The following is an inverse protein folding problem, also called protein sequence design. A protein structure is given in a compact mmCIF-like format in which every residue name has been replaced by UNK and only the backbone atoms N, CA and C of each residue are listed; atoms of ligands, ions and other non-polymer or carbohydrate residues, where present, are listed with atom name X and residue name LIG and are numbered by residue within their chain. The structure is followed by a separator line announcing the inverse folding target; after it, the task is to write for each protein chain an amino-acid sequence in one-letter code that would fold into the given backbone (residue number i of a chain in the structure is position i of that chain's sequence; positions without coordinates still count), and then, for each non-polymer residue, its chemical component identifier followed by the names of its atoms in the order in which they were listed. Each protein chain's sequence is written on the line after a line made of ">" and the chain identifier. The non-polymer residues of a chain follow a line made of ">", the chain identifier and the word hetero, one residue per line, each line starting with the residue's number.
data_IF_890245278976
#
_entry.id   IF_890245278976
#
_cell.length_a   1.000
_cell.length_b   1.000
_cell.length_c   1.000
_cell.angle_alpha   90.00
_cell.angle_beta   90.00
_cell.angle_gamma   90.00
#
_symmetry.space_group_name_H-M   'P 1'
#
loop_
_entity.id
_entity.type
_entity.pdbx_description
1 polymer ?
#
# COMPACT_ATOMS: atom_id res chain seq x y z
N UNK A 1 26.50 -17.02 -16.21
CA UNK A 1 25.59 -17.73 -15.73
C UNK A 1 24.81 -16.77 -14.51
N UNK A 2 23.63 -16.49 -14.84
CA UNK A 2 22.57 -15.84 -14.19
C UNK A 2 22.33 -16.85 -13.04
N UNK A 3 22.84 -16.38 -11.89
CA UNK A 3 22.51 -16.82 -10.82
C UNK A 3 21.19 -16.28 -10.50
N UNK A 4 19.86 -17.02 -10.39
CA UNK A 4 18.39 -16.40 -10.14
C UNK A 4 18.76 -15.86 -9.07
N UNK A 5 18.32 -14.45 -8.53
CA UNK A 5 18.31 -13.73 -7.27
C UNK A 5 17.18 -14.81 -6.58
N UNK A 6 17.37 -15.41 -5.27
CA UNK A 6 16.03 -15.61 -4.12
C UNK A 6 14.89 -14.90 -4.41
N UNK A 7 14.41 -14.99 -4.22
CA UNK A 7 13.08 -14.12 -3.62
C UNK A 7 12.89 -13.59 -2.81
N UNK A 8 12.70 -12.02 -2.76
CA UNK A 8 12.81 -11.35 -1.34
C UNK A 8 11.78 -10.18 -1.87
N UNK A 9 11.16 -9.70 -0.93
CA UNK A 9 9.97 -9.05 -1.18
C UNK A 9 10.00 -7.92 0.03
N UNK A 10 10.21 -6.33 -0.61
CA UNK A 10 10.71 -5.20 0.63
C UNK A 10 9.63 -4.55 0.52
N UNK A 11 9.09 -4.34 1.60
CA UNK A 11 7.59 -3.79 1.78
C UNK A 11 7.57 -2.46 2.68
N UNK A 12 7.00 -1.66 2.39
CA UNK A 12 6.43 -0.36 3.17
C UNK A 12 5.39 -0.18 3.24
N UNK A 13 5.44 0.46 4.39
CA UNK A 13 4.12 1.38 4.99
C UNK A 13 4.22 2.56 5.64
N UNK A 14 3.29 3.17 5.64
CA UNK A 14 3.68 4.75 6.09
C UNK A 14 2.24 5.15 7.35
N UNK A 15 2.99 5.11 8.35
CA UNK A 15 1.88 5.18 9.25
C UNK A 15 1.94 7.30 9.68
N UNK A 16 0.48 7.60 9.73
CA UNK A 16 0.55 9.18 10.38
C UNK A 16 -1.16 9.27 11.14
N UNK A 17 -0.93 9.12 12.18
CA UNK A 17 -2.35 9.29 13.23
C UNK A 17 -3.32 8.12 12.84
N UNK A 18 -2.66 7.07 12.48
CA UNK A 18 -3.43 5.45 11.74
C UNK A 18 -3.15 4.59 12.25
N UNK A 19 -2.40 4.22 13.58
CA UNK A 19 -1.89 3.78 14.27
C UNK A 19 -2.83 1.92 14.40
N UNK A 20 -3.86 2.15 14.68
CA UNK A 20 -5.16 1.31 15.27
C UNK A 20 -5.27 0.58 13.75
N UNK A 21 -5.20 1.45 12.21
CA UNK A 21 -5.38 0.68 10.98
C UNK A 21 -4.24 0.03 10.70
N UNK A 22 -3.65 0.54 10.64
CA UNK A 22 -1.96 -0.09 10.63
C UNK A 22 -1.79 -1.34 11.81
N UNK A 23 -2.53 -1.49 12.90
CA UNK A 23 -2.39 -2.75 13.73
C UNK A 23 -3.04 -3.31 13.16
N UNK A 24 -4.56 -3.24 12.45
CA UNK A 24 -4.93 -4.13 11.88
C UNK A 24 -4.39 -4.45 10.02
N UNK A 25 -4.22 -4.08 9.60
CA UNK A 25 -3.24 -4.21 8.55
C UNK A 25 -1.99 -5.28 8.95
N UNK A 26 -1.31 -5.12 9.89
CA UNK A 26 0.04 -5.87 10.44
C UNK A 26 -0.85 -6.91 11.01
N UNK A 27 -1.62 -7.28 11.97
CA UNK A 27 -2.36 -8.36 11.96
C UNK A 27 -2.82 -9.52 10.85
N UNK A 28 -3.81 -8.43 9.68
CA UNK A 28 -4.50 -9.24 8.57
C UNK A 28 -3.52 -9.76 7.73
N UNK A 29 -2.31 -8.88 7.70
CA UNK A 29 -1.12 -9.33 6.73
C UNK A 29 -0.94 -10.81 7.27
N UNK A 30 -0.12 -11.02 8.57
CA UNK A 30 0.50 -12.38 9.14
C UNK A 30 -0.56 -13.19 9.75
N UNK A 31 -2.08 -13.37 9.66
CA UNK A 31 -2.87 -14.00 9.91
C UNK A 31 -3.22 -14.82 8.26
N UNK A 32 -3.08 -14.48 7.09
CA UNK A 32 -3.65 -14.25 5.68
C UNK A 32 -2.10 -15.04 4.99
N UNK A 33 -0.93 -15.14 5.48
CA UNK A 33 0.28 -15.22 5.16
C UNK A 33 1.53 -15.94 5.74
N UNK A 34 1.40 -16.94 5.03
CA UNK A 34 2.84 -17.87 5.93
C UNK A 34 3.93 -16.98 6.26
N UNK A 35 4.57 -17.30 7.37
CA UNK A 35 5.43 -17.02 7.82
C UNK A 35 7.09 -17.70 7.15
N UNK A 36 6.53 -17.90 6.07
CA UNK A 36 7.94 -18.55 5.33
C UNK A 36 8.02 -17.56 3.77
N UNK A 37 7.03 -16.76 3.66
CA UNK A 37 6.96 -15.56 3.01
C UNK A 37 8.15 -14.76 3.01
N UNK A 38 9.05 -14.46 1.90
CA UNK A 38 10.17 -14.04 2.35
C UNK A 38 9.99 -12.17 1.95
N UNK A 39 9.70 -11.91 2.67
CA UNK A 39 8.98 -10.26 3.34
C UNK A 39 9.81 -9.69 4.02
N UNK A 40 10.02 -8.56 4.11
CA UNK A 40 10.74 -7.57 5.05
C UNK A 40 9.74 -6.54 4.54
N UNK A 41 9.10 -5.89 5.95
CA UNK A 41 8.40 -4.88 6.20
C UNK A 41 9.30 -3.89 7.01
N UNK A 42 9.05 -2.82 6.25
CA UNK A 42 9.16 -1.55 6.79
C UNK A 42 7.86 -0.78 7.38
N UNK A 43 7.48 -0.19 8.47
CA UNK A 43 6.60 0.88 8.47
C UNK A 43 7.56 2.01 9.30
N UNK A 44 6.81 3.18 8.41
CA UNK A 44 7.63 4.38 8.64
C UNK A 44 6.44 4.90 9.84
N UNK A 45 7.14 5.61 10.43
CA UNK A 45 5.88 6.79 11.51
C UNK A 45 6.35 8.26 11.10
N UNK A 46 5.49 8.89 10.58
CA UNK A 46 5.35 10.33 10.06
C UNK A 46 5.07 11.32 10.90
N UNK A 47 5.65 11.40 12.35
CA UNK A 47 5.43 12.25 13.26
C UNK A 47 4.20 11.98 13.66
N UNK A 48 3.26 10.48 13.77
CA UNK A 48 1.98 10.14 14.92
C UNK A 48 2.03 10.89 15.94
N UNK A 49 0.55 11.33 16.51
CA UNK A 49 0.42 11.98 17.91
C UNK A 49 -0.41 10.88 18.34
N UNK A 50 -1.25 10.03 17.51
CA UNK A 50 -2.26 9.14 18.42
C UNK A 50 -1.25 8.04 19.11
N UNK A 51 -1.88 6.90 19.31
CA UNK A 51 -1.61 5.87 20.55
C UNK A 51 -0.88 5.04 19.41
N UNK A 52 0.29 4.41 19.81
CA UNK A 52 0.99 3.54 19.00
C UNK A 52 1.63 2.26 19.74
N UNK A 53 0.87 1.99 21.25
CA UNK A 53 1.22 1.04 22.41
C UNK A 53 1.28 -0.46 21.33
N UNK A 54 -0.34 -0.47 21.10
CA UNK A 54 -0.59 -1.90 20.36
C UNK A 54 0.05 -1.78 19.41
N UNK A 55 0.51 -0.87 18.18
CA UNK A 55 1.11 -1.57 17.17
C UNK A 55 2.73 -1.85 17.66
N UNK A 56 3.36 -1.04 18.37
CA UNK A 56 4.89 -1.39 18.50
C UNK A 56 4.96 -2.69 19.17
N UNK A 57 3.57 -3.10 20.40
CA UNK A 57 4.36 -4.62 20.61
C UNK A 57 3.60 -5.60 19.76
N UNK A 58 2.57 -5.20 18.81
CA UNK A 58 2.41 -6.52 17.95
C UNK A 58 3.79 -6.62 16.72
N UNK A 59 4.50 -4.87 16.45
CA UNK A 59 5.55 -5.10 15.48
C UNK A 59 6.65 -6.16 15.86
N UNK A 60 6.80 -5.71 17.27
CA UNK A 60 7.99 -6.13 18.09
C UNK A 60 8.04 -8.10 18.14
N UNK A 61 6.65 -8.18 18.40
CA UNK A 61 6.58 -9.65 17.95
C UNK A 61 6.83 -10.38 16.95
N UNK A 62 6.58 -9.39 15.88
CA UNK A 62 6.74 -9.92 14.32
C UNK A 62 7.70 -9.68 13.68
N UNK A 63 8.92 -9.00 14.65
CA UNK A 63 10.35 -8.32 13.79
C UNK A 63 10.06 -7.61 12.77
N UNK A 64 8.90 -6.73 12.86
CA UNK A 64 8.77 -5.48 11.63
C UNK A 64 9.06 -4.24 12.38
N UNK A 65 10.26 -3.86 11.08
CA UNK A 65 10.57 -2.57 11.98
C UNK A 65 9.49 -1.41 11.97
N UNK A 66 9.83 0.05 13.32
CA UNK A 66 9.01 1.14 13.09
C UNK A 66 10.31 1.98 13.06
N UNK A 67 10.21 2.86 12.11
CA UNK A 67 11.22 4.01 12.14
C UNK A 67 10.53 5.24 11.49
N UNK A 68 11.13 6.40 12.21
CA UNK A 68 10.59 7.36 12.36
C UNK A 68 10.80 7.88 10.60
N UNK A 69 9.88 8.56 9.68
CA UNK A 69 10.03 8.81 8.88
C UNK A 69 11.44 9.88 7.91
N UNK A 70 12.02 10.53 8.84
CA UNK A 70 12.70 11.80 9.14
C UNK A 70 11.42 13.12 8.08
N UNK A 71 11.15 12.96 7.40
CA UNK A 71 10.42 13.98 6.51
C UNK A 71 9.50 14.96 7.56
N UNK A 72 9.04 16.21 7.17
CA UNK A 72 8.35 17.52 8.10
C UNK A 72 6.92 17.13 7.68
N UNK A 73 6.45 17.07 8.54
CA UNK A 73 4.63 17.68 7.85
C UNK A 73 4.52 19.11 8.12
N UNK A 74 3.90 18.86 6.58
CA UNK A 74 3.54 20.53 6.32
C UNK A 74 2.32 20.26 5.49
N UNK A 75 0.91 21.83 6.16
CA UNK A 75 0.05 21.78 5.12
C UNK A 75 -0.27 21.99 3.92
N UNK A 76 0.76 21.66 3.02
CA UNK A 76 1.44 22.03 1.92
C UNK A 76 1.76 20.85 1.35
N UNK A 77 2.27 19.94 1.86
CA UNK A 77 3.20 18.93 1.66
C UNK A 77 2.89 17.52 1.99
N UNK A 78 2.73 16.29 1.00
CA UNK A 78 2.05 15.02 1.26
C UNK A 78 3.83 14.51 1.31
N UNK A 79 4.02 13.78 2.34
CA UNK A 79 5.50 13.47 2.30
C UNK A 79 5.29 11.71 1.96
N UNK A 80 4.49 11.37 1.98
CA UNK A 80 3.66 10.22 1.69
C UNK A 80 4.83 9.13 0.27
N UNK A 81 4.89 10.35 -0.76
CA UNK A 81 5.67 9.38 -1.97
C UNK A 81 6.96 9.69 -2.02
N UNK A 82 7.77 10.56 -1.11
CA UNK A 82 9.00 10.51 -1.11
C UNK A 82 9.70 9.87 -0.01
N UNK A 83 8.87 9.43 1.06
CA UNK A 83 9.14 8.07 2.24
C UNK A 83 9.35 7.06 1.10
N UNK A 84 8.19 6.64 0.83
CA UNK A 84 8.15 5.36 -0.40
C UNK A 84 9.18 5.83 -1.50
N UNK A 85 9.62 6.94 -2.10
CA UNK A 85 10.64 6.88 -3.09
C UNK A 85 12.28 6.68 -2.12
N UNK A 86 12.58 7.19 -1.03
CA UNK A 86 13.43 6.37 -0.25
C UNK A 86 13.65 5.40 0.27
N UNK A 87 12.32 5.08 0.29
CA UNK A 87 12.42 3.09 0.48
C UNK A 87 13.43 2.50 -0.61
N UNK A 88 12.89 2.65 -2.20
CA UNK A 88 13.50 1.97 -2.82
C UNK A 88 14.52 2.25 -3.48
N UNK A 89 14.73 3.92 -3.34
CA UNK A 89 16.55 3.74 -2.90
C UNK A 89 17.48 2.95 -2.31
N UNK A 90 16.68 2.79 -0.72
CA UNK A 90 17.07 2.46 0.32
C UNK A 90 17.55 0.82 -0.01
N UNK A 91 16.77 0.02 -0.61
CA UNK A 91 16.64 -1.16 -1.14
C UNK A 91 16.46 -1.74 -2.40
N UNK A 92 17.65 -1.53 -3.17
CA UNK A 92 18.18 -2.21 -4.41
C UNK A 92 18.47 -3.04 -4.64
N UNK A 93 18.30 -4.17 -3.01
CA UNK A 93 18.90 -5.46 -3.58
C UNK A 93 17.80 -6.80 -3.67
N UNK A 94 16.37 -6.07 -3.46
CA UNK A 94 14.89 -6.83 -3.42
C UNK A 94 14.67 -7.08 -4.66
N UNK A 95 14.02 -8.05 -5.02
CA UNK A 95 13.31 -8.53 -6.22
C UNK A 95 12.08 -8.11 -6.77
N UNK A 96 11.38 -7.62 -5.57
CA UNK A 96 10.07 -7.02 -5.50
C UNK A 96 9.78 -5.97 -4.49
N UNK A 97 9.12 -4.89 -4.88
CA UNK A 97 8.16 -3.85 -3.22
C UNK A 97 7.22 -3.76 -3.57
N UNK A 98 7.07 -3.84 -2.27
CA UNK A 98 5.46 -4.19 -1.98
C UNK A 98 5.09 -2.59 -1.46
N UNK A 99 4.13 -2.40 -1.88
CA UNK A 99 3.86 -0.80 -0.87
C UNK A 99 2.51 -1.49 -0.26
N UNK A 100 2.12 -0.90 1.07
CA UNK A 100 1.24 -0.86 1.58
C UNK A 100 0.54 0.22 2.20
N UNK A 101 -1.07 0.80 2.14
CA UNK A 101 -1.23 1.72 3.02
C UNK A 101 -1.70 1.04 4.40
N UNK A 102 -1.55 2.05 5.16
CA UNK A 102 -1.84 1.86 6.50
C UNK A 102 -3.33 1.25 7.11
N UNK A 103 -4.07 1.84 6.60
CA UNK A 103 -5.84 1.19 6.22
C UNK A 103 -6.19 0.00 5.28
N UNK A 104 -5.46 -1.07 4.97
CA UNK A 104 -6.27 -1.97 4.44
C UNK A 104 -5.85 -3.29 5.39
N UNK A 105 -6.77 -4.03 4.85
CA UNK A 105 -7.03 -5.35 5.54
C UNK A 105 -6.76 -6.46 4.69
N UNK A 106 -5.83 -7.68 4.72
CA UNK A 106 -5.99 -8.66 4.09
C UNK A 106 -7.41 -9.92 4.62
N UNK A 107 -7.77 -9.95 3.61
CA UNK A 107 -9.21 -10.73 3.70
C UNK A 107 -8.95 -12.30 2.98
N UNK A 108 -8.17 -12.81 2.73
CA UNK A 108 -7.81 -13.86 1.88
C UNK A 108 -6.49 -14.61 2.55
N UNK A 109 -6.31 -15.87 2.53
CA UNK A 109 -5.17 -16.01 2.53
C UNK A 109 -4.30 -16.03 1.22
N UNK A 110 -2.98 -15.87 0.81
CA UNK A 110 -2.05 -15.93 -0.27
C UNK A 110 -1.85 -14.91 -1.15
N UNK A 111 -2.92 -13.59 -0.56
CA UNK A 111 -2.95 -12.41 -1.31
C UNK A 111 -1.59 -12.33 -1.89
N UNK A 112 -0.50 -11.72 -1.21
CA UNK A 112 0.66 -11.40 -1.93
C UNK A 112 1.60 -12.77 -2.85
N UNK A 113 1.63 -14.04 -2.52
CA UNK A 113 1.39 -15.33 -3.38
C UNK A 113 0.91 -14.75 -4.92
N UNK A 114 -0.38 -15.15 -4.57
CA UNK A 114 -1.43 -14.88 -5.70
C UNK A 114 -0.71 -13.71 -7.07
N UNK A 115 -0.33 -12.58 -6.17
CA UNK A 115 0.24 -10.91 -6.85
C UNK A 115 1.22 -11.29 -7.67
N UNK A 116 2.12 -12.06 -7.03
CA UNK A 116 3.75 -12.71 -7.06
C UNK A 116 3.56 -13.28 -8.87
N UNK A 117 2.43 -14.46 -8.65
CA UNK A 117 2.24 -15.21 -9.44
C UNK A 117 1.60 -14.70 -10.93
N UNK A 118 0.59 -13.76 -10.44
CA UNK A 118 0.03 -12.73 -11.65
C UNK A 118 0.57 -12.15 -12.09
N UNK A 119 1.65 -10.89 -11.47
CA UNK A 119 2.46 -10.08 -11.79
C UNK A 119 3.40 -10.84 -13.22
N UNK A 120 4.08 -12.18 -12.74
CA UNK A 120 4.85 -12.51 -13.26
C UNK A 120 4.23 -13.72 -14.89
N UNK A 121 3.59 -13.39 -14.58
CA UNK A 121 2.50 -14.39 -16.26
C UNK A 121 2.21 -12.88 -16.67
N UNK A 122 2.13 -11.89 -16.76
CA UNK A 122 1.17 -10.69 -17.21
C UNK A 122 2.12 -10.17 -18.06
N UNK A 123 2.20 -9.95 -19.40
CA UNK A 123 3.04 -9.00 -20.18
C UNK A 123 3.03 -7.98 -20.13
N UNK A 124 4.48 -7.19 -20.04
CA UNK A 124 4.34 -5.56 -19.93
C UNK A 124 4.01 -5.27 -18.45
N UNK A 125 3.45 -5.99 -17.80
CA UNK A 125 2.90 -5.54 -16.36
C UNK A 125 4.26 -4.82 -15.65
N UNK A 126 4.16 -3.53 -15.24
CA UNK A 126 5.15 -2.96 -14.37
C UNK A 126 4.97 -3.34 -12.81
N UNK A 127 3.63 -3.72 -12.73
CA UNK A 127 3.17 -3.54 -11.15
C UNK A 127 1.70 -4.40 -11.19
N UNK A 128 1.19 -4.66 -9.96
CA UNK A 128 -0.25 -5.09 -9.61
C UNK A 128 -0.86 -4.98 -8.71
N UNK A 129 -1.81 -4.69 -8.29
CA UNK A 129 -3.08 -4.15 -7.15
C UNK A 129 -4.12 -4.88 -6.98
N UNK A 130 -4.37 -5.60 -5.60
CA UNK A 130 -5.49 -6.43 -5.80
C UNK A 130 -7.11 -5.64 -5.82
N UNK A 131 -8.28 -6.56 -6.38
CA UNK A 131 -9.33 -6.08 -6.29
C UNK A 131 -9.59 -5.29 -4.78
N UNK A 132 -10.24 -4.24 -4.70
CA UNK A 132 -11.01 -3.68 -3.73
C UNK A 132 -12.03 -3.80 -3.07
N UNK A 133 -11.97 -3.99 -1.81
CA UNK A 133 -13.93 -3.84 -1.04
C UNK A 133 -13.73 -2.46 -0.18
N UNK A 134 -14.89 -2.35 0.13
CA UNK A 134 -15.29 -1.36 0.98
C UNK A 134 -15.53 -1.75 2.28
N UNK A 135 -16.27 -2.88 2.31
CA UNK A 135 -17.22 -3.79 3.31
C UNK A 135 -16.51 -4.68 3.85
N UNK A 136 -15.64 -5.24 2.91
CA UNK A 136 -14.64 -6.41 3.16
C UNK A 136 -15.51 -7.48 2.44
N UNK A 137 -16.28 -7.71 1.82
CA UNK A 137 -16.94 -8.60 1.49
C UNK A 137 -17.22 -8.60 -0.36
N UNK A 138 -17.74 -6.74 -0.40
CA UNK A 138 -18.38 -7.03 -1.77
C UNK A 138 -16.75 -6.08 -2.89
N UNK A 139 -16.08 -6.48 -3.85
CA UNK A 139 -15.65 -5.72 -4.88
C UNK A 139 -16.37 -4.19 -4.92
N UNK A 140 -15.38 -3.17 -5.02
CA UNK A 140 -16.17 -1.89 -4.96
C UNK A 140 -17.28 -1.88 -6.75
N UNK A 141 -18.33 -1.58 -6.87
CA UNK A 141 -18.78 -1.60 -8.11
C UNK A 141 -18.11 -1.02 -9.57
N UNK A 142 -17.96 -1.73 -10.27
CA UNK A 142 -17.72 -1.09 -11.52
C UNK A 142 -17.68 0.19 -12.16
N UNK A 143 -19.62 0.87 -12.11
CA UNK A 143 -19.71 2.01 -12.08
C UNK A 143 -18.99 2.83 -11.51
N UNK A 144 -18.83 2.53 -9.86
CA UNK A 144 -18.24 3.80 -9.08
C UNK A 144 -16.84 3.61 -9.26
N UNK A 145 -15.69 2.40 -9.96
CA UNK A 145 -14.65 2.51 -10.29
C UNK A 145 -14.61 3.09 -11.76
N UNK A 146 -15.65 3.39 -12.60
CA UNK A 146 -15.47 4.18 -13.77
C UNK A 146 -16.06 5.54 -13.49
N UNK A 147 -16.64 6.21 -12.57
CA UNK A 147 -16.97 7.11 -11.40
C UNK A 147 -15.54 8.04 -11.21
N UNK A 148 -14.63 6.93 -10.71
CA UNK A 148 -13.45 7.02 -10.12
C UNK A 148 -11.78 6.62 -10.21
N UNK A 149 -11.53 6.91 -11.65
CA UNK A 149 -10.44 5.88 -12.38
C UNK A 149 -9.45 6.00 -11.31
N UNK A 150 -9.35 6.64 -10.57
CA UNK A 150 -8.18 6.93 -9.71
C UNK A 150 -7.73 5.40 -8.35
N UNK A 151 -8.85 5.14 -8.36
CA UNK A 151 -8.80 4.05 -7.16
C UNK A 151 -8.32 2.82 -8.02
N UNK A 152 -8.64 2.25 -9.26
CA UNK A 152 -7.52 1.45 -9.71
C UNK A 152 -7.05 1.35 -11.27
N UNK A 153 -8.15 2.05 -12.06
CA UNK A 153 -7.88 1.98 -13.40
C UNK A 153 -7.32 3.04 -14.01
N UNK A 154 -6.59 4.20 -13.30
CA UNK A 154 -6.02 4.83 -14.01
C UNK A 154 -4.81 5.40 -13.58
N UNK A 155 -4.55 4.45 -12.28
CA UNK A 155 -3.34 4.08 -11.72
C UNK A 155 -3.18 2.69 -10.84
N UNK A 156 -1.83 2.38 -10.79
CA UNK A 156 -1.43 1.24 -10.14
C UNK A 156 -1.97 2.47 -8.16
N UNK A 157 -2.66 1.84 -7.08
CA UNK A 157 -3.13 2.22 -6.25
C UNK A 157 -2.15 2.33 -5.17
N UNK A 158 -1.56 2.83 -4.39
CA UNK A 158 -0.66 2.58 -3.54
C UNK A 158 -0.99 1.37 -2.19
N UNK A 159 -2.61 1.42 -1.95
CA UNK A 159 -2.71 1.17 -0.72
C UNK A 159 -2.16 -0.97 -0.32
N UNK A 160 -1.88 -1.65 -2.00
CA UNK A 160 -2.02 -2.72 -1.88
C UNK A 160 -0.95 -2.72 -3.54
N UNK A 161 0.24 -2.38 -3.55
CA UNK A 161 1.24 -2.22 -4.87
C UNK A 161 2.20 -3.63 -4.64
N UNK A 162 2.13 -4.24 -5.59
CA UNK A 162 3.66 -5.42 -5.79
C UNK A 162 4.02 -4.77 -7.29
N UNK A 163 5.19 -4.35 -7.25
CA UNK A 163 6.49 -4.47 -8.33
C UNK A 163 7.41 -4.74 -8.47
N UNK A 164 8.05 -5.37 -9.27
CA UNK A 164 9.42 -5.91 -9.86
C UNK A 164 10.10 -4.74 -9.86
N UNK A 165 11.01 -5.40 -8.95
CA UNK A 165 12.65 -4.47 -8.71
C UNK A 165 13.40 -4.51 -10.17
N UNK A 166 12.31 -3.65 -11.72
CA UNK A 166 13.22 -2.95 -12.50
C UNK A 166 14.07 -2.49 -12.91
N UNK A 167 15.16 -2.18 -13.42
CA UNK A 167 15.73 -0.96 -14.10
C UNK A 167 15.69 0.13 -13.96
N UNK A 168 14.45 0.44 -15.34
CA UNK A 168 13.75 1.16 -15.65
C UNK A 168 12.38 1.63 -14.30
N UNK A 169 12.07 0.69 -13.33
CA UNK A 169 11.22 1.18 -12.76
C UNK A 169 12.03 2.14 -11.49
N UNK A 170 13.43 1.32 -11.04
CA UNK A 170 14.06 2.25 -10.60
C UNK A 170 14.75 3.46 -10.89
N UNK A 171 15.40 3.79 -11.83
CA UNK A 171 15.61 4.78 -12.73
C UNK A 171 13.81 5.94 -12.66
N UNK A 172 12.78 5.33 -12.81
CA UNK A 172 11.44 6.50 -13.21
C UNK A 172 11.69 6.88 -11.82
N UNK A 173 11.53 5.86 -10.94
CA UNK A 173 11.57 6.44 -9.30
C UNK A 173 12.84 7.54 -8.47
N UNK A 174 13.66 7.24 -9.06
CA UNK A 174 15.31 8.01 -9.08
C UNK A 174 14.76 9.64 -9.51
N UNK A 175 14.17 9.94 -10.71
CA UNK A 175 13.91 10.94 -11.47
C UNK A 175 12.81 11.65 -10.92
N UNK A 176 11.62 10.77 -11.03
CA UNK A 176 10.32 11.71 -10.54
C UNK A 176 9.61 11.05 -9.50
N UNK A 177 10.18 10.05 -9.05
CA UNK A 177 9.63 9.74 -7.17
C UNK A 177 8.10 9.34 -7.75
N UNK A 178 7.54 8.96 -6.43
CA UNK A 178 5.86 8.63 -6.38
C UNK A 178 4.75 10.01 -5.73
N UNK A 179 5.61 10.62 -5.58
CA UNK A 179 4.73 12.21 -4.75
C UNK A 179 3.99 12.83 -5.80
N UNK A 180 2.84 13.47 -5.26
CA UNK A 180 1.62 13.96 -5.26
C UNK A 180 2.20 15.49 -6.26
N UNK A 181 1.56 15.39 -7.37
CA UNK A 181 2.32 16.75 -8.05
C UNK A 181 0.82 17.56 -8.70
N UNK A 182 0.77 19.43 -8.36
CA UNK A 182 -0.31 19.64 -8.97
C UNK A 182 0.05 20.51 -10.10
N UNK A 183 -0.66 20.33 -11.12
CA UNK A 183 -0.33 21.77 -12.25
C UNK A 183 -1.41 22.73 -12.49
N UNK A 184 -0.69 23.22 -12.32
CA UNK A 184 -2.19 24.67 -12.79
C UNK A 184 -1.75 25.18 -13.90
N UNK A 185 -2.46 25.03 -15.01
CA UNK A 185 -3.00 26.04 -16.43
C UNK A 185 -3.89 27.25 -16.32
N UNK A 186 -3.92 27.49 -17.07
CA UNK A 186 -4.48 29.29 -16.90
C UNK A 186 -5.96 28.65 -16.78
N UNK A 187 -6.60 27.59 -17.27
CA UNK A 187 -7.83 27.44 -17.66
C UNK A 187 -8.12 26.44 -16.42
N UNK A 188 -7.64 25.51 -16.22
CA UNK A 188 -7.61 24.61 -15.87
C UNK A 188 -6.23 24.02 -14.56
N UNK A 189 -7.02 22.81 -13.30
CA UNK A 189 -6.06 22.44 -12.09
C UNK A 189 -6.23 21.04 -12.33
N UNK A 190 -5.26 20.58 -12.93
CA UNK A 190 -4.76 18.77 -12.64
C UNK A 190 -4.28 18.13 -11.84
N UNK A 191 -4.54 17.19 -11.15
CA UNK A 191 -4.60 16.92 -9.95
C UNK A 191 -3.83 14.91 -9.89
N UNK A 192 -2.12 15.10 -9.76
CA UNK A 192 -1.74 13.46 -9.77
C UNK A 192 -1.35 13.13 -8.32
N UNK A 193 -2.04 12.26 -8.01
CA UNK A 193 -2.37 11.72 -6.36
C UNK A 193 -0.98 10.81 -6.48
N UNK A 194 -0.90 10.35 -5.97
CA UNK A 194 0.58 9.10 -5.24
C UNK A 194 0.74 8.39 -6.41
N UNK A 195 1.50 7.69 -7.14
CA UNK A 195 2.11 6.64 -8.21
C UNK A 195 1.33 7.26 -9.58
N UNK A 196 0.12 8.43 -9.51
CA UNK A 196 -0.31 8.45 -10.60
C UNK A 196 0.37 8.91 -11.52
N UNK A 197 1.49 9.82 -11.44
CA UNK A 197 2.48 10.80 -12.71
C UNK A 197 3.99 8.83 -12.55
N UNK A 198 3.48 8.44 -12.08
CA UNK A 198 4.29 7.16 -12.30
C UNK A 198 3.77 6.12 -12.75
N UNK A 199 2.81 5.63 -13.03
CA UNK A 199 2.25 4.58 -13.80
C UNK A 199 2.09 5.61 -15.07
N UNK A 200 1.57 6.82 -15.16
CA UNK A 200 1.81 7.71 -16.62
C UNK A 200 2.91 7.45 -17.35
N UNK A 201 3.90 7.79 -17.04
CA UNK A 201 5.64 7.69 -17.06
C UNK A 201 5.65 5.83 -17.87
N UNK A 202 5.54 5.27 -16.76
CA UNK A 202 5.49 3.61 -17.14
C UNK A 202 4.79 3.26 -18.36
N UNK A 203 3.43 3.96 -18.84
CA UNK A 203 2.47 3.72 -19.97
C UNK A 203 3.12 4.45 -21.03
N UNK A 204 3.96 5.38 -21.16
CA UNK A 204 4.82 5.82 -22.07
C UNK A 204 5.87 4.71 -22.68
N UNK A 205 6.33 3.77 -21.89
CA UNK A 205 7.39 2.90 -21.93
C UNK A 205 6.52 1.92 -22.62
N UNK A 206 5.06 1.64 -22.93
CA UNK A 206 4.43 0.62 -22.87
C UNK A 206 3.74 -0.68 -22.24
N UNK A 207 4.38 -0.19 -20.97
CA UNK A 207 4.08 -0.99 -19.78
C UNK A 207 2.31 -0.50 -19.24
N UNK A 208 1.94 -1.72 -18.57
CA UNK A 208 0.73 -1.12 -17.80
C UNK A 208 0.80 -1.86 -16.53
N UNK A 209 -0.28 -1.32 -15.74
CA UNK A 209 -0.63 -1.97 -14.08
C UNK A 209 -1.15 -2.92 -14.52
N UNK A 210 -1.50 -4.21 -13.59
CA UNK A 210 -2.71 -5.40 -13.94
C UNK A 210 -3.70 -5.48 -12.19
N UNK A 211 -4.65 -5.67 -12.36
CA UNK A 211 -5.39 -6.03 -11.26
C UNK A 211 -4.95 -7.78 -10.89
N UNK A 212 -4.74 -8.33 -9.73
CA UNK A 212 -5.05 -9.29 -9.35
C UNK A 212 -6.49 -9.58 -9.36
N UNK A 213 -6.69 -11.13 -9.01
CA UNK A 213 -7.94 -11.32 -8.67
C UNK A 213 -7.63 -12.18 -7.31
N UNK A 214 -6.76 -11.51 -6.47
CA UNK A 214 -6.90 -11.44 -4.71
C UNK A 214 -7.53 -10.28 -4.43
N UNK A 215 -8.46 -10.21 -3.35
CA UNK A 215 -8.87 -8.92 -3.14
C UNK A 215 -8.64 -8.92 -1.25
N UNK A 216 -8.49 -7.32 -1.75
CA UNK A 216 -8.35 -6.43 0.06
C UNK A 216 -9.71 -5.87 0.37
N UNK A 217 -10.02 -5.43 1.53
CA UNK A 217 -10.48 -4.39 2.26
C UNK A 217 -9.74 -3.25 2.35
N UNK A 218 -9.97 -1.98 1.77
CA UNK A 218 -9.41 -0.91 2.06
C UNK A 218 -10.61 0.19 2.39
N UNK A 219 -9.77 0.64 3.60
CA UNK A 219 -10.87 1.55 4.09
C UNK A 219 -10.83 3.30 3.72
N UNK A 220 -10.14 3.55 2.74
CA UNK A 220 -10.01 4.84 2.24
C UNK A 220 -9.66 5.94 3.12
N UNK A 221 -9.07 7.15 3.25
CA UNK A 221 -9.72 8.45 3.61
C UNK A 221 -9.47 8.53 5.01
N UNK A 222 -8.46 7.26 5.70
CA UNK A 222 -9.03 6.98 6.70
C UNK A 222 -8.29 8.63 7.61
N UNK A 223 -6.96 8.73 7.10
CA UNK A 223 -5.93 10.10 7.19
C UNK A 223 -6.22 11.87 7.16
N UNK A 224 -7.78 11.84 7.09
CA UNK A 224 -8.52 13.01 6.50
C UNK A 224 -9.79 12.90 6.70
N UNK A 225 -10.12 14.32 6.90
CA UNK A 225 -10.98 14.56 7.29
C UNK A 225 -12.27 14.97 6.10
N UNK A 226 -11.97 14.21 5.40
CA UNK A 226 -13.25 13.97 4.59
C UNK A 226 -14.54 13.56 4.10
N UNK A 227 -14.37 12.71 5.18
CA UNK A 227 -15.69 11.53 5.49
C UNK A 227 -16.60 12.41 6.28
N UNK A 228 -17.69 12.13 6.43
CA UNK A 228 -18.57 12.63 6.90
C UNK A 228 -18.45 11.86 8.46
N UNK A 229 -18.83 12.23 9.83
CA UNK A 229 -18.74 11.82 11.05
C UNK A 229 -19.20 10.38 10.81
N UNK A 230 -20.79 10.10 10.63
CA UNK A 230 -20.96 8.76 10.47
C UNK A 230 -20.17 8.12 9.50
N UNK A 231 -19.77 7.94 8.64
CA UNK A 231 -18.90 7.67 7.90
C UNK A 231 -17.38 6.99 8.39
N UNK A 232 -16.76 7.63 9.05
CA UNK A 232 -15.76 7.88 9.86
C UNK A 232 -15.81 7.00 10.84
N UNK A 233 -17.07 7.01 12.16
CA UNK A 233 -17.30 6.09 13.09
C UNK A 233 -17.92 5.05 12.28
N UNK A 234 -18.44 4.18 11.02
CA UNK A 234 -18.42 3.26 10.98
C UNK A 234 -17.63 2.31 10.26
N UNK A 235 -16.64 3.17 9.42
CA UNK A 235 -15.30 2.59 9.44
C UNK A 235 -14.50 2.34 10.60
N UNK A 236 -14.23 3.16 11.80
CA UNK A 236 -14.24 2.45 12.71
C UNK A 236 -14.62 1.35 13.70
N UNK A 237 -15.83 1.05 13.44
CA UNK A 237 -16.17 0.15 14.16
C UNK A 237 -16.42 -1.56 13.31
N UNK A 238 -15.96 -1.11 12.10
CA UNK A 238 -15.32 -2.11 11.27
C UNK A 238 -13.92 -2.27 11.18
N UNK A 239 -12.84 -1.95 11.71
CA UNK A 239 -12.01 -1.98 11.91
C UNK A 239 -11.58 -2.81 13.47
N UNK A 240 -12.71 -2.16 14.60
CA UNK A 240 -12.16 -2.43 15.59
C UNK A 240 -12.99 -3.95 15.70
N UNK A 241 -14.00 -4.46 15.17
CA UNK A 241 -14.59 -5.81 14.87
C UNK A 241 -13.81 -6.74 14.40
N UNK A 242 -12.88 -6.43 13.15
CA UNK A 242 -11.78 -7.03 12.90
C UNK A 242 -10.77 -7.18 13.23
N UNK A 243 -10.34 -6.25 14.42
CA UNK A 243 -9.04 -6.66 15.55
C UNK A 243 -9.68 -7.04 16.23
N UNK A 244 -10.93 -7.26 16.88
CA UNK A 244 -11.86 -8.68 17.75
C UNK A 244 -11.13 -9.88 17.31
N UNK A 245 -11.52 -10.28 15.77
CA UNK A 245 -11.64 -11.56 15.36
C UNK A 245 -10.46 -11.93 15.31
N UNK A 246 -9.44 -11.09 14.72
CA UNK A 246 -8.14 -11.45 14.68
C UNK A 246 -6.90 -11.57 15.99
N UNK A 247 -7.37 -10.48 16.68
CA UNK A 247 -6.69 -10.75 18.48
C UNK A 247 -7.16 -12.28 19.08
N UNK A 248 -8.52 -12.65 18.82
CA UNK A 248 -8.86 -13.72 19.63
C UNK A 248 -8.67 -15.10 18.28
N UNK A 249 -8.64 -15.04 17.47
CA UNK A 249 -7.62 -16.32 16.60
C UNK A 249 -6.27 -16.09 17.07
N UNK A 250 -5.57 -15.27 17.23
CA UNK A 250 -4.31 -15.21 17.58
C UNK A 250 -3.56 -16.02 19.14
N UNK A 251 -4.74 -16.10 19.92
CA UNK A 251 -5.06 -16.22 21.42
C UNK A 251 -4.94 -17.73 21.29
N UNK A 252 -5.65 -18.57 20.13
CA UNK A 252 -5.66 -20.06 20.28
C UNK A 252 -4.93 -20.86 19.55
N UNK A 253 -3.63 -20.31 19.07
CA UNK A 253 -2.72 -21.08 18.18
C UNK A 253 -1.68 -21.04 19.56
#
# INVERSE_FOLDING_TARGET
>A
MNTARSLHIAAASVNHNTSAYMELMLRSLFAYHSAELPLSLTIFDNASTDDMQALHEYAANMHVAIVQSGFSLTTEYNSHGDILRRFVLDNPACTHYLFLDADVCFMEADTIPTMLNEVERTPLAFGIGPRMSWDGVNEIPLEVRRENPDICDARLHPCCALIPNTPLFRQIVEIIGFSCVRYLWADREEYFDTFKLMTRVMQTHGLRHSMSSAMIQHFFCVSYEWDSQETRQHKMRMRDQRLTELRASTAQG
#
